data_IF_998672010140
#
_entry.id   IF_998672010140
#
_cell.length_a   1.000
_cell.length_b   1.000
_cell.length_c   1.000
_cell.angle_alpha   90.00
_cell.angle_beta   90.00
_cell.angle_gamma   90.00
#
_symmetry.space_group_name_H-M   'P 1'
#
loop_
_entity.id
_entity.type
_entity.pdbx_description
1 polymer ?
#
# COMPACT_ATOMS: atom_id res chain seq x y z
N UNK A 1 2.59 5.05 -8.84
CA UNK A 1 1.89 4.54 -10.01
C UNK A 1 1.98 6.04 -11.09
N UNK A 2 1.99 5.80 -12.01
CA UNK A 2 2.34 7.01 -13.28
C UNK A 2 1.00 6.92 -14.40
N UNK A 3 0.38 6.18 -13.79
CA UNK A 3 -1.32 5.73 -15.00
C UNK A 3 -2.41 6.70 -14.44
N UNK A 4 -2.78 7.67 -13.32
CA UNK A 4 -3.24 8.54 -12.49
C UNK A 4 -3.10 9.66 -12.80
N UNK A 5 -2.44 10.04 -12.99
CA UNK A 5 -1.28 11.65 -13.45
C UNK A 5 -2.55 12.04 -14.58
N UNK A 6 -2.71 11.26 -15.21
CA UNK A 6 -3.61 11.80 -16.19
C UNK A 6 -5.42 11.78 -16.58
N UNK A 7 -6.13 11.81 -14.95
CA UNK A 7 -7.16 12.07 -15.29
C UNK A 7 -8.27 12.71 -14.36
N UNK A 8 -6.97 13.68 -13.61
CA UNK A 8 -7.34 14.34 -11.88
C UNK A 8 -6.55 15.46 -11.71
N UNK A 9 -5.64 15.79 -13.04
CA UNK A 9 -5.23 17.10 -13.53
C UNK A 9 -5.87 18.15 -13.92
N UNK A 10 -7.17 17.57 -14.44
CA UNK A 10 -7.60 17.95 -15.61
C UNK A 10 -8.82 19.02 -14.99
N UNK A 11 -9.72 18.46 -13.29
CA UNK A 11 -10.58 18.89 -12.81
C UNK A 11 -10.39 19.96 -11.26
N UNK A 12 -8.97 19.71 -10.94
CA UNK A 12 -9.59 20.52 -9.15
C UNK A 12 -7.86 21.28 -9.08
N UNK A 13 -8.05 22.45 -9.25
CA UNK A 13 -6.60 23.22 -8.59
C UNK A 13 -5.99 22.80 -7.41
N UNK A 14 -4.80 21.80 -7.62
CA UNK A 14 -3.36 22.24 -6.76
C UNK A 14 -3.96 21.99 -4.83
N UNK A 15 -4.25 21.03 -4.48
CA UNK A 15 -3.64 21.15 -3.09
C UNK A 15 -3.38 19.07 -2.38
N UNK A 16 -4.14 18.26 -3.32
CA UNK A 16 -4.14 16.91 -2.97
C UNK A 16 -3.23 16.03 -3.85
N UNK A 17 -2.15 16.60 -4.21
CA UNK A 17 -1.03 15.55 -4.81
C UNK A 17 -0.31 15.47 -4.14
N UNK A 18 0.39 15.85 -2.83
CA UNK A 18 1.39 15.33 -1.80
C UNK A 18 0.41 14.47 -1.00
N UNK A 19 -0.65 14.99 -0.40
CA UNK A 19 -1.50 13.82 0.28
C UNK A 19 -1.10 12.91 -0.01
N UNK A 20 -1.98 12.15 -1.40
CA UNK A 20 -1.97 11.19 -2.16
C UNK A 20 -0.48 10.35 -1.96
N UNK A 21 0.57 10.89 -1.97
CA UNK A 21 1.81 10.21 -1.94
C UNK A 21 2.49 10.04 -0.68
N UNK A 22 1.90 10.72 0.27
CA UNK A 22 2.38 10.44 1.54
C UNK A 22 1.46 9.11 1.90
N UNK A 23 0.29 9.02 1.42
CA UNK A 23 -0.51 8.00 1.74
C UNK A 23 -0.08 6.62 1.38
N UNK A 24 0.47 6.62 -0.22
CA UNK A 24 1.75 5.49 -0.73
C UNK A 24 2.53 5.53 0.57
N UNK A 25 3.39 6.23 0.72
CA UNK A 25 4.63 6.00 1.82
C UNK A 25 4.08 5.57 3.16
N UNK A 26 2.97 5.73 3.93
CA UNK A 26 2.43 5.17 5.18
C UNK A 26 2.18 3.69 4.75
N UNK A 27 1.70 3.34 3.52
CA UNK A 27 0.97 1.95 3.55
C UNK A 27 2.35 1.38 2.91
N UNK A 28 3.64 1.55 2.52
CA UNK A 28 5.05 0.96 2.10
C UNK A 28 5.59 0.92 3.61
N UNK A 29 5.69 1.72 4.68
CA UNK A 29 6.55 1.62 5.58
C UNK A 29 5.37 0.64 6.54
N UNK A 30 3.67 0.28 6.69
CA UNK A 30 3.36 -0.83 7.19
C UNK A 30 3.71 -1.45 6.63
N UNK A 31 3.74 -2.04 5.35
CA UNK A 31 4.26 -2.92 4.49
C UNK A 31 5.46 -3.70 5.22
N UNK A 32 6.39 -2.84 4.90
CA UNK A 32 7.90 -3.00 5.31
C UNK A 32 7.85 -3.40 7.14
N UNK A 33 7.27 -2.87 8.24
CA UNK A 33 7.29 -2.91 9.22
C UNK A 33 7.88 -4.49 9.57
N UNK A 34 8.81 -4.80 10.92
CA UNK A 34 9.07 -6.09 11.29
C UNK A 34 9.59 -6.70 9.70
N UNK A 35 9.80 -6.48 8.84
CA UNK A 35 10.49 -7.49 8.08
C UNK A 35 12.38 -7.00 7.99
N UNK A 36 13.21 -8.26 7.51
CA UNK A 36 14.31 -8.18 7.62
C UNK A 36 15.02 -6.81 6.94
N UNK A 37 16.09 -6.74 7.03
CA UNK A 37 17.24 -5.74 6.09
C UNK A 37 17.63 -6.52 4.38
N UNK A 38 17.46 -5.39 3.30
CA UNK A 38 18.18 -6.31 2.68
C UNK A 38 17.02 -5.50 1.31
N UNK A 39 17.84 -4.86 0.36
CA UNK A 39 17.30 -4.44 -0.60
C UNK A 39 16.12 -4.76 -1.67
N UNK A 40 16.56 -6.66 -1.51
CA UNK A 40 15.39 -7.28 -1.76
C UNK A 40 14.10 -7.39 -1.49
N UNK A 41 13.92 -7.14 -0.20
CA UNK A 41 12.96 -7.10 0.94
C UNK A 41 12.10 -6.03 0.12
N UNK A 42 12.87 -4.85 0.19
CA UNK A 42 11.99 -3.44 -0.63
C UNK A 42 11.34 -3.73 -1.63
N UNK A 43 12.23 -4.48 -2.57
CA UNK A 43 11.43 -4.52 -3.78
C UNK A 43 10.10 -5.50 -3.85
N UNK A 44 10.90 -6.64 -2.91
CA UNK A 44 9.14 -7.52 -2.28
C UNK A 44 8.23 -7.27 -2.12
N UNK A 45 8.22 -6.30 -0.56
CA UNK A 45 7.37 -5.29 -0.50
C UNK A 45 7.15 -4.20 -1.30
N UNK A 46 7.26 -3.57 -2.21
CA UNK A 46 6.75 -2.91 -3.12
C UNK A 46 6.17 -3.45 -3.87
N UNK A 47 6.03 -4.38 -4.43
CA UNK A 47 5.39 -5.47 -5.21
C UNK A 47 3.93 -5.75 -4.41
N UNK A 48 4.23 -6.62 -3.45
CA UNK A 48 3.06 -6.99 -2.49
C UNK A 48 1.97 -6.16 -2.26
N UNK A 49 2.57 -4.98 -1.94
CA UNK A 49 1.97 -3.53 -1.54
C UNK A 49 0.89 -3.48 -3.04
N UNK A 50 1.68 -3.03 -4.36
CA UNK A 50 1.20 -2.63 -4.70
C UNK A 50 0.23 -3.74 -5.45
N UNK A 51 0.15 -4.65 -5.57
CA UNK A 51 -0.45 -5.85 -5.60
C UNK A 51 -2.09 -5.77 -4.99
N UNK A 52 -1.89 -5.53 -3.40
CA UNK A 52 -2.61 -5.48 -2.78
C UNK A 52 -3.85 -4.14 -2.72
N UNK A 53 -2.83 -3.11 -2.96
CA UNK A 53 -3.49 -1.46 -3.49
C UNK A 53 -4.84 -1.80 -4.64
N UNK A 54 -3.56 -2.32 -5.53
CA UNK A 54 -4.39 -2.06 -6.76
C UNK A 54 -5.92 -3.65 -6.89
N UNK A 55 -5.70 -4.58 -6.24
CA UNK A 55 -6.57 -5.35 -6.10
C UNK A 55 -7.83 -5.26 -5.06
N UNK A 56 -7.42 -4.60 -3.94
CA UNK A 56 -8.56 -3.88 -2.74
C UNK A 56 -9.33 -4.68 -2.56
N UNK A 57 -8.91 -6.12 -2.13
CA UNK A 57 -9.48 -7.13 -1.28
C UNK A 57 -10.53 -7.12 0.00
N UNK A 58 -11.69 -7.75 -0.17
CA UNK A 58 -12.35 -7.22 1.12
C UNK A 58 -11.63 -7.39 2.36
N UNK A 59 -11.60 -6.50 3.22
CA UNK A 59 -12.71 -5.41 3.26
C UNK A 59 -12.47 -3.98 3.02
N UNK A 60 -11.00 -4.03 1.79
CA UNK A 60 -10.51 -2.51 1.90
C UNK A 60 -11.43 -1.98 0.66
N UNK A 61 -11.96 -2.61 -0.39
CA UNK A 61 -12.97 -2.33 -1.65
C UNK A 61 -14.47 -2.18 -0.65
N UNK A 62 -14.62 -2.53 0.76
CA UNK A 62 -15.96 -2.05 1.22
C UNK A 62 -15.46 -0.24 1.61
N UNK A 63 -14.31 -0.43 2.50
CA UNK A 63 -14.28 1.06 3.44
C UNK A 63 -14.25 2.18 2.03
N UNK A 64 -13.31 1.85 0.99
CA UNK A 64 -13.09 2.64 -0.41
C UNK A 64 -15.19 2.99 -1.01
N UNK A 65 -15.85 2.39 -0.55
CA UNK A 65 -16.90 2.69 -1.24
C UNK A 65 -17.98 3.11 0.01
N UNK A 66 -17.94 3.11 0.82
CA UNK A 66 -18.60 3.72 2.04
C UNK A 66 -17.99 4.81 3.00
N UNK A 67 -16.97 5.27 2.61
CA UNK A 67 -15.81 6.24 2.84
C UNK A 67 -15.48 7.34 2.04
N UNK A 68 -16.00 8.42 2.31
CA UNK A 68 -15.35 9.24 0.56
C UNK A 68 -14.28 10.34 1.35
N UNK A 69 -13.77 11.24 0.53
CA UNK A 69 -12.26 12.18 0.93
C UNK A 69 -11.54 11.65 0.99
N UNK A 70 -11.07 12.54 1.43
CA UNK A 70 -9.23 12.66 1.84
C UNK A 70 -8.96 10.99 3.00
N UNK A 71 -9.92 11.10 3.88
CA UNK A 71 -9.46 10.37 5.10
C UNK A 71 -9.88 8.64 4.32
N UNK A 72 -10.70 8.60 3.56
CA UNK A 72 -10.95 7.41 2.66
C UNK A 72 -9.99 6.50 1.88
N UNK A 73 -9.09 7.59 1.80
CA UNK A 73 -7.91 7.39 0.52
C UNK A 73 -7.11 6.86 1.60
N UNK A 74 -6.57 8.04 2.26
CA UNK A 74 -5.57 7.38 3.36
C UNK A 74 -5.78 6.35 4.18
N UNK A 75 -7.00 5.98 4.38
CA UNK A 75 -7.38 4.70 5.19
C UNK A 75 -7.29 3.24 4.21
N UNK A 76 -7.62 3.49 2.75
CA UNK A 76 -7.55 2.41 1.69
C UNK A 76 -6.11 1.71 2.13
N UNK A 77 -5.33 2.80 1.98
CA UNK A 77 -3.68 2.87 1.52
C UNK A 77 -3.24 2.47 3.31
N UNK A 78 -3.43 2.39 4.19
CA UNK A 78 -3.40 1.83 5.32
C UNK A 78 -3.50 0.67 5.40
N UNK A 79 -5.02 0.06 5.23
CA UNK A 79 -5.48 -0.80 4.79
C UNK A 79 -4.71 -2.08 3.99
N UNK A 80 -4.39 -1.45 3.05
CA UNK A 80 -3.20 -2.14 2.01
C UNK A 80 -2.29 -2.72 2.37
N UNK A 81 -1.76 -1.62 3.38
CA UNK A 81 -0.38 -1.86 4.21
C UNK A 81 -0.19 -2.70 5.12
N UNK A 82 -1.48 -2.87 5.80
CA UNK A 82 -1.89 -4.08 6.75
C UNK A 82 -1.91 -5.27 6.01
N UNK A 83 -2.37 -5.52 4.57
CA UNK A 83 -2.86 -6.92 4.26
C UNK A 83 -1.43 -6.79 3.39
N UNK A 84 -0.88 -6.56 2.77
CA UNK A 84 1.00 -6.54 2.85
C UNK A 84 1.56 -7.25 3.65
N UNK A 85 1.62 -6.21 4.89
CA UNK A 85 2.35 -6.43 5.84
C UNK A 85 1.99 -7.95 6.42
N UNK A 86 1.11 -8.73 6.36
CA UNK A 86 0.39 -9.88 6.84
C UNK A 86 1.41 -11.15 5.80
N UNK A 87 0.94 -10.81 4.25
CA UNK A 87 1.68 -11.78 3.34
C UNK A 87 3.48 -11.34 3.41
N UNK A 88 3.84 -10.26 3.86
CA UNK A 88 5.37 -10.11 4.26
C UNK A 88 5.94 -10.86 5.35
N UNK A 89 5.02 -10.90 6.60
CA UNK A 89 5.57 -11.76 7.58
C UNK A 89 5.51 -13.41 7.33
N UNK A 90 4.35 -13.46 6.57
CA UNK A 90 4.20 -15.05 6.43
C UNK A 90 5.06 -15.29 4.99
N UNK A 91 5.81 -14.79 4.48
CA UNK A 91 7.26 -14.50 3.07
C UNK A 91 8.62 -14.92 3.98
N UNK A 92 8.69 -13.60 5.51
CA UNK A 92 9.73 -13.65 5.78
C UNK A 92 9.79 -15.17 6.87
N UNK A 93 8.65 -15.34 7.62
CA UNK A 93 8.74 -17.04 8.38
C UNK A 93 8.62 -17.79 7.00
N UNK A 94 8.38 -18.25 6.31
CA UNK A 94 8.63 -19.24 4.91
C UNK A 94 9.89 -19.36 4.82
N UNK A 95 10.90 -18.24 5.21
CA UNK A 95 12.19 -17.48 4.56
C UNK A 95 13.35 -18.13 5.51
N UNK A 96 12.74 -17.86 6.97
CA UNK A 96 13.91 -18.17 8.27
C UNK A 96 13.28 -19.80 8.22
N UNK A 97 12.58 -20.38 8.18
CA UNK A 97 12.33 -21.57 8.95
C UNK A 97 12.75 -22.69 7.46
N UNK A 98 12.99 -21.94 6.26
CA UNK A 98 13.75 -22.95 4.80
C UNK A 98 15.57 -22.55 5.40
N UNK A 99 15.70 -21.50 5.63
CA UNK A 99 16.99 -21.43 5.35
C UNK A 99 17.88 -21.58 6.98
N UNK A 100 17.16 -22.32 8.17
CA UNK A 100 17.64 -22.54 9.66
C UNK A 100 17.45 -24.33 9.65
#
# INVERSE_FOLDING_TARGET
GFWLGGKVADDLRVHDHEGIVWDEMVGMWITLWLVPEGWWWLLIGFVVFRIVDILKPWPISWVDRNVHGGVGIMLDDVLAGVFAWLVMQGLVWGWVHWLV
#
